data_IF_904866598533
#
_entry.id   IF_904866598533
#
_cell.length_a   1.000
_cell.length_b   1.000
_cell.length_c   1.000
_cell.angle_alpha   90.00
_cell.angle_beta   90.00
_cell.angle_gamma   90.00
#
_symmetry.space_group_name_H-M   'P 1'
#
loop_
_entity.id
_entity.type
_entity.pdbx_description
1 polymer ?
#
# COMPACT_ATOMS: atom_id res chain seq x y z
N UNK A 1 6.54 -26.21 -10.06
CA UNK A 1 5.46 -26.73 -9.76
C UNK A 1 4.56 -27.40 -10.40
N UNK A 2 3.43 -27.78 -9.50
CA UNK A 2 2.18 -28.62 -10.60
C UNK A 2 1.68 -27.69 -10.98
N UNK A 3 0.56 -28.18 -12.30
CA UNK A 3 -0.15 -27.67 -13.16
C UNK A 3 -1.59 -27.73 -12.37
N UNK A 4 -1.58 -28.94 -11.78
CA UNK A 4 -2.99 -29.37 -11.33
C UNK A 4 -2.84 -30.22 -9.48
N UNK A 5 -3.67 -30.41 -9.18
CA UNK A 5 -4.08 -31.12 -7.60
C UNK A 5 -3.51 -32.11 -7.84
N UNK A 6 -2.75 -32.85 -7.46
CA UNK A 6 -2.24 -34.08 -7.37
C UNK A 6 -2.45 -35.11 -5.97
N UNK A 7 -3.08 -36.38 -5.95
CA UNK A 7 -3.33 -37.15 -4.92
C UNK A 7 -2.37 -38.12 -4.52
N UNK A 8 -2.57 -38.02 -3.77
CA UNK A 8 -1.29 -39.36 -2.52
C UNK A 8 -1.48 -40.89 -3.46
N UNK A 9 -0.41 -40.79 -4.01
CA UNK A 9 0.34 -41.92 -4.61
C UNK A 9 -0.14 -42.02 -6.13
N UNK A 10 -0.74 -40.64 -6.63
CA UNK A 10 -0.77 -40.36 -8.08
C UNK A 10 0.45 -40.70 -8.59
N UNK A 11 1.14 -41.05 -9.75
CA UNK A 11 2.25 -41.33 -10.24
C UNK A 11 2.46 -39.46 -10.78
N UNK A 12 3.92 -38.86 -10.79
CA UNK A 12 4.00 -37.79 -11.47
C UNK A 12 4.92 -37.66 -12.70
N UNK A 13 4.22 -37.45 -14.09
CA UNK A 13 4.33 -37.35 -15.31
C UNK A 13 5.20 -36.35 -15.25
N UNK A 14 6.18 -35.67 -16.33
CA UNK A 14 6.48 -34.65 -16.70
C UNK A 14 5.45 -33.56 -17.46
N UNK A 15 4.51 -33.92 -17.68
CA UNK A 15 3.17 -33.25 -18.43
C UNK A 15 2.24 -32.60 -17.16
N UNK A 16 2.53 -33.27 -15.62
CA UNK A 16 2.20 -32.72 -14.62
C UNK A 16 2.81 -31.44 -14.19
N UNK A 17 3.49 -31.04 -14.42
CA UNK A 17 4.96 -30.56 -13.37
C UNK A 17 5.13 -29.01 -14.95
N UNK A 18 6.02 -28.21 -14.19
CA UNK A 18 6.38 -26.89 -15.06
C UNK A 18 7.74 -26.32 -14.36
N UNK A 19 8.61 -26.71 -15.56
CA UNK A 19 9.77 -26.06 -14.97
C UNK A 19 9.84 -24.24 -14.68
N UNK A 20 11.18 -23.84 -13.98
CA UNK A 20 11.46 -22.52 -14.25
C UNK A 20 11.18 -22.18 -15.14
N UNK A 21 11.92 -22.61 -16.75
CA UNK A 21 12.04 -22.53 -18.04
C UNK A 21 10.83 -22.60 -18.67
N UNK A 22 9.75 -23.52 -18.35
CA UNK A 22 8.70 -23.70 -19.12
C UNK A 22 7.86 -22.43 -19.35
N UNK A 23 7.13 -22.11 -20.35
CA UNK A 23 5.75 -21.24 -20.56
C UNK A 23 4.99 -21.35 -20.14
N UNK A 24 4.61 -20.44 -18.96
CA UNK A 24 3.70 -20.26 -17.80
C UNK A 24 4.08 -20.47 -16.71
N UNK A 25 5.40 -21.05 -16.39
CA UNK A 25 5.50 -20.93 -15.09
C UNK A 25 5.22 -20.01 -13.94
N UNK A 26 5.15 -18.84 -14.58
CA UNK A 26 4.71 -17.87 -13.19
C UNK A 26 3.19 -17.94 -13.13
N UNK A 27 2.90 -18.25 -14.53
CA UNK A 27 0.93 -18.22 -14.17
C UNK A 27 0.93 -19.33 -13.17
N UNK A 28 1.27 -20.31 -13.37
CA UNK A 28 1.15 -21.70 -12.59
C UNK A 28 1.50 -21.67 -11.11
N UNK A 29 2.73 -20.41 -10.56
CA UNK A 29 3.40 -19.79 -9.33
C UNK A 29 1.97 -19.13 -8.63
N UNK A 30 0.74 -18.55 -9.18
CA UNK A 30 0.05 -17.81 -8.91
C UNK A 30 -0.95 -18.60 -8.12
N UNK A 31 -1.27 -18.38 -7.22
CA UNK A 31 -2.58 -18.09 -6.15
C UNK A 31 -3.66 -17.98 -6.96
N UNK A 32 -4.97 -19.06 -6.97
CA UNK A 32 -6.21 -18.11 -7.66
C UNK A 32 -7.04 -17.01 -7.66
N UNK A 33 -7.19 -16.40 -8.27
CA UNK A 33 -7.40 -14.38 -8.23
C UNK A 33 -6.54 -14.00 -8.37
N UNK A 34 -4.60 -14.04 -8.02
CA UNK A 34 -3.81 -13.26 -7.99
C UNK A 34 -3.03 -13.05 -9.46
N UNK A 35 -2.60 -11.72 -9.02
CA UNK A 35 -1.48 -11.47 -10.61
C UNK A 35 -0.41 -11.14 -10.16
N UNK A 36 0.39 -11.47 -11.16
CA UNK A 36 1.90 -10.96 -11.48
C UNK A 36 2.06 -9.88 -11.27
N UNK A 37 2.74 -8.92 -10.64
CA UNK A 37 3.30 -7.37 -10.78
C UNK A 37 4.89 -7.37 -11.12
N UNK A 38 5.42 -6.76 -11.81
CA UNK A 38 6.96 -6.93 -11.83
C UNK A 38 7.07 -5.14 -11.18
N UNK A 39 7.66 -4.49 -10.29
CA UNK A 39 8.50 -3.84 -9.84
C UNK A 39 10.11 -3.80 -10.21
N UNK A 40 10.22 -2.32 -10.46
CA UNK A 40 11.71 -1.94 -10.87
C UNK A 40 12.27 -1.54 -9.58
N UNK A 41 13.26 -2.25 -9.09
CA UNK A 41 13.97 -1.85 -7.68
C UNK A 41 15.77 -1.65 -7.83
N UNK A 42 16.67 -1.17 -6.78
CA UNK A 42 17.93 -0.59 -6.68
C UNK A 42 18.12 -1.49 -5.83
N UNK A 43 19.97 -1.48 -5.52
CA UNK A 43 20.15 -1.59 -4.20
C UNK A 43 19.69 -1.50 -2.85
N UNK A 44 19.06 0.02 -2.86
CA UNK A 44 18.90 0.38 -1.54
C UNK A 44 17.42 0.32 -1.42
N UNK A 45 16.65 0.29 -2.71
CA UNK A 45 14.79 0.03 -2.73
C UNK A 45 14.78 -1.62 -2.25
N UNK A 46 15.63 -2.33 -2.97
CA UNK A 46 15.59 -3.66 -2.94
C UNK A 46 16.13 -4.61 -1.52
N UNK A 47 16.31 -4.04 -0.51
CA UNK A 47 16.74 -4.56 0.98
C UNK A 47 18.39 -5.11 0.54
N UNK A 48 18.94 -4.50 0.03
CA UNK A 48 20.13 -5.13 -0.78
C UNK A 48 20.54 -6.65 -0.96
N UNK A 49 19.47 -7.20 -1.68
CA UNK A 49 19.57 -8.29 -1.88
C UNK A 49 19.12 -9.81 -1.24
N UNK A 50 18.58 -9.73 0.21
CA UNK A 50 18.32 -10.37 1.27
C UNK A 50 17.02 -10.52 0.62
N UNK A 51 15.68 -10.19 -0.20
CA UNK A 51 14.92 -10.57 -1.06
C UNK A 51 14.76 -11.66 -1.96
N UNK A 52 14.12 -13.22 -1.16
CA UNK A 52 14.36 -14.13 -2.19
C UNK A 52 12.89 -14.62 -2.59
N UNK A 53 12.85 -15.60 -3.57
CA UNK A 53 11.24 -16.31 -4.33
C UNK A 53 10.57 -16.62 -2.49
N UNK A 54 9.42 -16.37 -2.27
CA UNK A 54 8.82 -16.53 -1.41
C UNK A 54 8.74 -15.85 -0.07
N UNK A 55 9.30 -15.28 -0.09
CA UNK A 55 9.74 -14.36 0.97
C UNK A 55 8.54 -13.08 1.35
N UNK A 56 7.87 -12.14 2.39
CA UNK A 56 7.38 -11.45 2.29
C UNK A 56 7.34 -10.11 2.58
N UNK A 57 6.82 -9.10 1.79
CA UNK A 57 7.57 -7.78 1.43
C UNK A 57 6.34 -6.55 2.36
N UNK A 58 6.63 -5.76 2.35
CA UNK A 58 5.92 -4.29 2.55
C UNK A 58 6.60 -3.57 1.32
N UNK A 59 5.61 -2.47 0.65
CA UNK A 59 5.82 -1.78 -0.81
C UNK A 59 5.56 -0.15 0.39
N UNK A 60 6.59 0.43 0.13
CA UNK A 60 6.80 1.56 0.54
C UNK A 60 6.84 2.57 -0.05
N UNK A 61 5.63 3.49 -0.29
CA UNK A 61 6.17 4.53 -1.15
C UNK A 61 6.38 5.58 -0.98
N UNK A 62 7.95 6.71 -1.25
CA UNK A 62 8.24 7.42 -1.57
C UNK A 62 7.60 8.45 -2.43
N UNK A 63 7.11 9.46 -2.39
CA UNK A 63 6.95 10.94 -3.60
C UNK A 63 7.04 12.11 -3.08
N UNK A 64 6.86 13.36 -3.95
CA UNK A 64 6.95 14.36 -4.13
C UNK A 64 5.41 15.08 -3.72
N UNK A 65 4.87 15.57 -2.52
CA UNK A 65 3.20 16.21 -3.04
C UNK A 65 3.35 17.39 -3.26
N UNK A 66 2.83 18.24 -4.58
CA UNK A 66 2.97 19.58 -4.56
C UNK A 66 1.58 20.16 -3.85
N UNK A 67 1.28 21.10 -3.24
CA UNK A 67 0.57 20.92 -2.49
C UNK A 67 -0.02 22.89 -3.75
N UNK A 68 -0.91 23.43 -3.19
CA UNK A 68 -1.63 24.51 -3.82
C UNK A 68 -0.96 26.10 -3.54
N UNK A 69 -0.25 26.34 -2.74
CA UNK A 69 1.03 27.28 -2.32
C UNK A 69 2.02 27.48 -2.94
N UNK A 70 2.57 28.51 -3.45
CA UNK A 70 4.55 28.72 -4.31
C UNK A 70 5.57 27.58 -3.28
N UNK A 71 5.24 26.84 -2.38
CA UNK A 71 6.12 26.47 -2.03
C UNK A 71 6.96 25.03 -2.47
N UNK A 72 7.97 24.79 -2.00
CA UNK A 72 8.68 23.61 -2.54
C UNK A 72 7.83 22.41 -1.97
N UNK A 73 7.94 21.09 -2.72
CA UNK A 73 6.86 19.88 -2.37
C UNK A 73 7.28 19.13 -1.37
N UNK A 74 6.49 18.68 -0.64
CA UNK A 74 6.09 18.21 0.74
C UNK A 74 6.74 16.39 0.30
N UNK A 75 7.82 16.15 0.66
CA UNK A 75 8.22 14.44 0.81
C UNK A 75 7.20 13.92 1.91
N UNK A 76 6.79 12.98 1.04
CA UNK A 76 6.02 12.20 2.07
C UNK A 76 6.45 9.92 1.63
N UNK A 77 6.02 9.70 2.73
CA UNK A 77 6.56 8.35 2.61
C UNK A 77 5.41 7.32 3.51
N UNK A 78 4.76 6.37 2.40
CA UNK A 78 3.39 5.62 3.03
C UNK A 78 3.94 4.32 2.73
N UNK A 79 3.55 3.41 3.23
CA UNK A 79 3.17 2.13 3.70
C UNK A 79 1.91 1.44 2.87
N UNK A 80 2.36 1.85 1.12
CA UNK A 80 1.00 1.16 0.49
C UNK A 80 0.31 -0.28 0.40
N UNK A 81 1.12 -1.31 0.62
CA UNK A 81 0.72 -2.84 0.77
C UNK A 81 1.42 -3.14 1.58
N UNK A 82 1.52 -4.02 2.43
CA UNK A 82 1.75 -4.93 2.97
C UNK A 82 2.05 -6.55 3.03
N UNK A 83 2.16 -7.36 3.47
CA UNK A 83 2.62 -8.69 3.46
C UNK A 83 2.27 -9.22 1.63
N UNK A 84 2.93 -8.36 0.79
CA UNK A 84 3.26 -8.65 -0.10
C UNK A 84 4.11 -10.14 -0.38
N UNK A 85 3.78 -11.37 -1.59
CA UNK A 85 4.48 -12.78 -1.37
C UNK A 85 5.18 -11.87 -2.83
N UNK A 86 6.78 -12.36 -2.54
CA UNK A 86 7.88 -11.84 -3.79
C UNK A 86 7.90 -13.41 -4.48
N UNK A 87 7.64 -13.68 -5.70
CA UNK A 87 7.46 -14.90 -7.15
C UNK A 87 8.37 -15.27 -7.07
N UNK A 88 9.08 -14.13 -7.61
CA UNK A 88 10.74 -13.94 -8.25
C UNK A 88 11.42 -12.82 -7.89
N UNK A 89 12.76 -12.72 -8.28
CA UNK A 89 13.45 -11.43 -8.34
C UNK A 89 14.80 -11.98 -9.53
N UNK A 90 14.54 -10.91 -10.46
CA UNK A 90 15.64 -10.52 -11.58
C UNK A 90 16.93 -11.29 -11.17
N UNK A 91 17.14 -12.55 -10.70
CA UNK A 91 18.46 -13.02 -10.70
C UNK A 91 18.78 -13.47 -11.73
N UNK A 92 19.50 -12.92 -13.20
CA UNK A 92 20.41 -13.61 -13.95
C UNK A 92 21.64 -14.56 -13.21
N UNK A 93 21.23 -15.51 -12.68
CA UNK A 93 22.73 -15.98 -12.37
C UNK A 93 22.61 -17.02 -13.15
N UNK A 94 23.60 -16.21 -14.29
CA UNK A 94 24.36 -16.93 -15.36
C UNK A 94 24.33 -15.44 -16.15
N UNK A 95 25.56 -14.97 -16.27
CA UNK A 95 26.62 -13.71 -17.13
C UNK A 95 28.29 -14.57 -16.04
N UNK A 96 28.27 -15.78 -17.08
CA UNK A 96 30.16 -15.56 -16.85
C UNK A 96 30.09 -14.91 -17.71
N UNK A 97 31.33 -14.10 -17.14
CA UNK A 97 31.71 -13.02 -18.26
C UNK A 97 32.81 -14.09 -18.97
N UNK A 98 32.92 -13.19 -20.22
CA UNK A 98 33.64 -14.28 -21.20
C UNK A 98 35.21 -14.49 -20.43
N UNK A 99 35.54 -13.84 -19.20
CA UNK A 99 36.38 -14.26 -18.35
C UNK A 99 36.13 -15.18 -17.36
N UNK A 100 35.11 -15.90 -17.32
CA UNK A 100 34.81 -17.01 -16.43
C UNK A 100 34.41 -16.84 -15.09
N UNK A 101 34.27 -15.16 -14.32
CA UNK A 101 34.00 -15.20 -13.39
C UNK A 101 32.92 -14.65 -13.05
N UNK A 102 31.97 -14.93 -11.63
CA UNK A 102 30.70 -14.65 -11.19
C UNK A 102 30.79 -13.20 -10.97
N UNK A 103 29.67 -12.22 -12.07
CA UNK A 103 29.53 -10.91 -12.04
C UNK A 103 28.63 -11.08 -11.11
N UNK A 104 28.73 -10.80 -9.83
CA UNK A 104 26.70 -10.56 -9.30
C UNK A 104 26.53 -9.71 -9.50
N UNK A 105 25.55 -10.10 -10.72
CA UNK A 105 24.33 -8.79 -11.31
C UNK A 105 23.48 -8.74 -9.56
N UNK A 106 23.68 -7.24 -8.96
CA UNK A 106 22.54 -6.68 -8.50
C UNK A 106 21.11 -6.68 -9.56
N UNK A 107 20.17 -7.52 -8.54
CA UNK A 107 18.82 -7.40 -9.09
C UNK A 107 17.91 -6.23 -9.32
N UNK A 108 17.45 -6.00 -10.64
CA UNK A 108 17.00 -4.85 -10.67
C UNK A 108 15.62 -4.90 -11.10
N UNK A 109 14.79 -5.93 -10.96
CA UNK A 109 13.44 -6.25 -10.64
C UNK A 109 12.93 -7.09 -9.42
N UNK A 110 11.72 -7.52 -9.12
CA UNK A 110 11.01 -8.35 -8.30
C UNK A 110 9.65 -7.89 -8.79
N UNK A 111 9.00 -9.28 -8.60
CA UNK A 111 7.67 -10.00 -9.10
C UNK A 111 6.86 -10.30 -7.71
N UNK A 112 6.10 -10.15 -7.77
CA UNK A 112 5.23 -9.73 -6.70
C UNK A 112 3.30 -10.53 -7.14
N UNK A 113 3.33 -11.30 -5.93
CA UNK A 113 1.80 -12.07 -6.27
C UNK A 113 0.66 -10.77 -5.39
N UNK A 114 -0.09 -10.44 -6.48
CA UNK A 114 -0.98 -9.63 -5.25
C UNK A 114 -2.25 -9.38 -6.16
N UNK A 115 -3.34 -9.00 -5.96
CA UNK A 115 -4.45 -9.06 -5.88
C UNK A 115 -5.02 -7.94 -7.30
N UNK A 116 -5.91 -8.39 -7.83
CA UNK A 116 -6.17 -7.06 -9.00
C UNK A 116 -6.39 -5.71 -8.55
N UNK A 117 -6.80 -5.20 -7.75
CA UNK A 117 -7.14 -4.16 -6.95
C UNK A 117 -5.80 -3.65 -6.42
N UNK A 118 -4.85 -4.59 -5.48
CA UNK A 118 -3.20 -3.99 -5.66
C UNK A 118 -2.11 -3.88 -7.25
N UNK A 119 -2.61 -4.56 -7.83
CA UNK A 119 -2.03 -4.40 -8.88
C UNK A 119 -2.05 -3.18 -9.12
N UNK A 120 -3.30 -2.39 -9.31
CA UNK A 120 -3.67 -1.26 -9.95
C UNK A 120 -3.09 -0.69 -9.08
N UNK A 121 -2.99 -0.61 -7.83
CA UNK A 121 -2.54 0.43 -6.81
C UNK A 121 -1.27 0.94 -6.74
N UNK A 122 -0.62 -0.30 -7.48
CA UNK A 122 1.33 -0.77 -7.58
C UNK A 122 1.44 0.42 -8.72
N UNK A 123 0.39 -0.13 -9.99
CA UNK A 123 0.93 0.61 -11.15
C UNK A 123 0.61 2.28 -10.99
N UNK A 124 -0.01 2.80 -9.72
CA UNK A 124 -0.04 4.15 -9.44
C UNK A 124 1.02 4.61 -8.63
N UNK A 125 1.33 3.72 -7.96
CA UNK A 125 2.74 3.90 -6.98
C UNK A 125 3.66 4.19 -7.75
N UNK A 126 4.06 3.44 -8.55
CA UNK A 126 4.89 3.71 -9.81
C UNK A 126 4.93 5.26 -10.83
N UNK A 127 4.05 5.51 -10.95
CA UNK A 127 3.61 6.07 -11.62
C UNK A 127 3.77 8.05 -10.59
N UNK A 128 4.00 8.00 -9.31
CA UNK A 128 3.67 8.78 -8.32
C UNK A 128 5.17 8.64 -7.61
N UNK A 129 5.80 7.79 -7.58
CA UNK A 129 7.50 8.14 -6.87
C UNK A 129 7.93 7.14 -7.17
N UNK A 130 8.94 6.69 -6.18
CA UNK A 130 9.94 5.89 -6.04
C UNK A 130 9.41 4.75 -4.90
N UNK A 131 9.02 3.34 -5.52
CA UNK A 131 8.50 1.93 -4.47
C UNK A 131 10.58 1.64 -3.70
N UNK A 132 9.76 1.23 -2.70
CA UNK A 132 10.93 0.65 -1.82
C UNK A 132 10.63 -0.47 -1.10
N UNK A 133 10.87 -1.64 -0.82
CA UNK A 133 10.88 -2.88 -0.29
C UNK A 133 11.20 -3.11 1.22
N UNK A 134 10.31 -3.43 2.26
CA UNK A 134 10.58 -4.07 3.46
C UNK A 134 10.35 -5.07 3.61
N UNK A 135 11.20 -5.93 4.15
CA UNK A 135 11.63 -7.30 4.59
C UNK A 135 10.58 -7.72 5.70
N UNK A 136 9.79 -8.62 5.55
CA UNK A 136 8.68 -8.86 7.02
C UNK A 136 9.82 -9.89 7.70
N UNK A 137 9.38 -9.91 8.90
CA UNK A 137 9.48 -10.92 10.02
C UNK A 137 8.92 -11.67 9.82
N UNK A 138 9.05 -13.43 9.67
CA UNK A 138 8.09 -14.40 9.73
C UNK A 138 6.85 -14.40 11.29
N UNK A 139 7.58 -13.62 12.08
CA UNK A 139 6.72 -13.89 13.32
C UNK A 139 5.79 -12.46 12.95
N UNK A 140 6.05 -11.69 12.40
CA UNK A 140 4.61 -10.83 12.16
C UNK A 140 3.13 -10.99 11.72
N UNK A 141 3.23 -11.54 10.67
CA UNK A 141 2.54 -13.13 10.17
C UNK A 141 0.98 -13.21 11.59
N UNK A 142 2.08 -13.94 12.57
CA UNK A 142 0.63 -14.20 13.50
C UNK A 142 0.21 -13.05 14.41
N UNK A 143 0.73 -11.82 14.43
CA UNK A 143 0.26 -10.95 15.36
C UNK A 143 -0.86 -9.96 14.41
N UNK A 144 -0.39 -10.03 12.94
CA UNK A 144 -1.59 -9.55 11.82
C UNK A 144 -2.80 -10.41 11.95
N UNK A 145 -2.35 -11.75 11.80
CA UNK A 145 -3.74 -12.41 12.01
C UNK A 145 -4.45 -12.48 12.74
N UNK A 146 -4.03 -12.66 14.47
CA UNK A 146 -4.84 -11.97 15.84
C UNK A 146 -5.29 -10.95 15.64
N UNK A 147 -4.90 -9.58 15.13
CA UNK A 147 -5.48 -8.38 15.03
C UNK A 147 -6.62 -8.69 14.02
N UNK A 148 -6.39 -9.54 12.53
CA UNK A 148 -7.48 -9.40 11.59
C UNK A 148 -8.88 -10.09 12.52
N UNK A 149 -8.30 -11.24 13.02
CA UNK A 149 -9.24 -12.16 13.71
C UNK A 149 -10.16 -11.46 15.08
N UNK A 150 -9.26 -10.52 15.50
CA UNK A 150 -10.51 -9.75 16.67
C UNK A 150 -10.84 -8.70 15.92
N UNK A 151 -10.69 -8.23 15.55
CA UNK A 151 -11.52 -6.82 14.03
C UNK A 151 -12.50 -7.55 13.15
N UNK A 152 -12.61 -9.12 13.37
CA UNK A 152 -13.41 -9.77 13.04
C UNK A 152 -13.20 -9.61 11.02
N UNK A 153 -12.55 -9.19 10.95
CA UNK A 153 -12.36 -8.97 8.99
C UNK A 153 -12.13 -10.54 8.88
N UNK A 154 -11.38 -11.59 9.31
CA UNK A 154 -11.76 -13.00 9.25
C UNK A 154 -12.80 -13.56 10.11
N UNK A 155 -13.74 -13.74 9.09
CA UNK A 155 -14.68 -14.49 9.58
C UNK A 155 -15.04 -15.95 9.28
N UNK A 156 -14.92 -16.98 10.72
CA UNK A 156 -14.89 -18.47 10.79
C UNK A 156 -16.13 -18.74 10.97
N UNK A 157 -16.78 -19.31 10.19
CA UNK A 157 -18.14 -19.98 10.01
C UNK A 157 -18.21 -20.90 11.21
N UNK A 158 -19.22 -20.59 12.07
CA UNK A 158 -19.57 -21.80 13.50
C UNK A 158 -19.71 -22.95 12.73
N UNK A 159 -19.09 -24.02 13.23
CA UNK A 159 -19.09 -25.76 12.53
C UNK A 159 -18.41 -25.87 11.71
N UNK A 160 -16.93 -25.36 11.27
CA UNK A 160 -15.80 -25.38 10.36
C UNK A 160 -15.08 -26.71 11.13
N UNK A 161 -14.99 -27.80 9.90
CA UNK A 161 -13.63 -28.71 10.35
C UNK A 161 -12.75 -28.41 10.97
N UNK A 162 -11.89 -28.71 11.88
CA UNK A 162 -10.43 -28.23 12.43
C UNK A 162 -9.36 -28.20 11.25
N UNK A 163 -9.59 -28.81 10.52
CA UNK A 163 -8.96 -29.26 9.32
C UNK A 163 -8.98 -27.73 8.07
N UNK A 164 -10.23 -27.42 7.81
CA UNK A 164 -11.04 -25.93 7.27
C UNK A 164 -10.97 -25.14 7.37
N UNK A 165 -10.53 -24.92 8.95
CA UNK A 165 -10.07 -23.66 10.08
C UNK A 165 -8.72 -23.15 9.95
N UNK A 166 -7.97 -24.42 10.16
CA UNK A 166 -6.63 -23.81 9.84
C UNK A 166 -6.38 -23.41 8.50
N UNK A 167 -6.65 -24.30 7.71
CA UNK A 167 -6.61 -23.68 5.68
C UNK A 167 -7.11 -22.39 6.10
N UNK A 168 -8.24 -22.10 6.13
CA UNK A 168 -8.99 -20.47 6.22
C UNK A 168 -8.03 -19.06 6.89
N UNK A 169 -7.49 -19.85 8.34
CA UNK A 169 -6.46 -18.97 8.91
C UNK A 169 -5.25 -18.72 8.32
N UNK A 170 -4.67 -20.01 7.50
CA UNK A 170 -3.62 -20.08 6.48
C UNK A 170 -3.70 -18.94 5.48
N UNK A 171 -4.91 -19.22 4.60
CA UNK A 171 -5.36 -18.38 3.49
C UNK A 171 -5.25 -16.97 3.89
N UNK A 172 -5.93 -16.61 5.16
CA UNK A 172 -5.97 -15.17 5.72
C UNK A 172 -4.74 -14.63 6.11
N UNK A 173 -3.73 -15.31 6.89
CA UNK A 173 -2.56 -14.42 7.49
C UNK A 173 -1.48 -14.37 5.93
N UNK A 174 -1.62 -15.24 5.11
CA UNK A 174 -0.79 -15.49 3.70
C UNK A 174 -1.20 -14.16 2.44
N UNK A 175 -2.46 -13.46 2.73
CA UNK A 175 -2.89 -12.41 2.15
C UNK A 175 -2.72 -11.19 2.22
N UNK A 176 -1.96 -10.47 1.06
CA UNK A 176 -1.63 -9.12 0.86
C UNK A 176 -2.66 -7.64 1.61
N UNK A 177 -2.55 -7.12 2.06
CA UNK A 177 -3.01 -6.16 3.06
C UNK A 177 -2.81 -4.69 2.54
N UNK A 178 -3.83 -3.71 2.20
CA UNK A 178 -4.21 -2.91 1.11
C UNK A 178 -4.91 -1.57 2.04
N UNK A 179 -5.20 -2.16 2.80
CA UNK A 179 -5.99 -0.81 4.06
C UNK A 179 -4.68 -0.50 4.95
N UNK A 180 -5.35 0.29 6.08
CA UNK A 180 -5.00 0.98 7.02
C UNK A 180 -3.26 1.08 7.26
N UNK A 181 -3.16 2.53 6.04
CA UNK A 181 -1.89 2.74 5.81
C UNK A 181 -1.32 3.52 6.15
N UNK A 182 -0.52 4.08 6.19
CA UNK A 182 0.56 4.86 7.53
C UNK A 182 1.41 5.59 6.41
N UNK A 183 1.37 7.00 7.06
CA UNK A 183 2.12 7.53 6.09
C UNK A 183 3.07 8.67 7.21
N UNK A 184 4.65 9.24 6.88
CA UNK A 184 5.71 10.21 7.61
C UNK A 184 5.99 11.30 6.39
N UNK A 185 5.34 12.05 6.73
CA UNK A 185 6.25 13.67 6.50
C UNK A 185 8.22 14.27 6.56
N UNK A 186 8.12 14.14 5.43
CA UNK A 186 9.54 15.41 5.88
C UNK A 186 9.32 15.51 6.90
N UNK A 187 8.65 17.36 7.89
CA UNK A 187 8.69 17.63 9.05
C UNK A 187 8.67 16.66 10.01
N UNK A 188 8.25 15.29 9.75
CA UNK A 188 8.53 13.79 11.22
C UNK A 188 10.21 13.75 10.87
N UNK A 189 10.62 13.30 10.18
CA UNK A 189 11.89 12.92 10.14
C UNK A 189 13.22 14.29 9.84
N UNK A 190 12.74 15.64 9.81
CA UNK A 190 14.03 16.52 9.70
C UNK A 190 13.21 18.00 9.90
N UNK A 191 13.50 18.42 11.64
CA UNK A 191 13.57 19.93 11.83
C UNK A 191 13.29 21.06 10.57
N UNK A 192 14.27 20.48 9.66
CA UNK A 192 14.32 21.63 8.58
C UNK A 192 13.38 21.80 7.23
N UNK A 193 12.21 20.23 7.63
CA UNK A 193 11.06 20.44 6.60
C UNK A 193 9.87 20.35 7.01
N UNK A 194 9.19 20.61 6.26
CA UNK A 194 7.73 20.82 6.92
C UNK A 194 6.76 19.92 6.64
N UNK A 195 5.69 19.58 7.77
CA UNK A 195 4.76 18.80 7.87
C UNK A 195 3.54 18.65 6.76
N UNK A 196 3.00 20.17 6.20
CA UNK A 196 1.77 20.47 5.42
C UNK A 196 2.30 21.05 4.68
N UNK A 197 1.62 20.85 3.47
CA UNK A 197 1.83 22.23 2.25
C UNK A 197 0.53 23.19 2.32
N UNK A 198 0.37 24.37 2.19
CA UNK A 198 0.56 25.29 2.28
C UNK A 198 -1.40 25.63 1.26
N UNK A 199 -2.43 25.98 1.82
CA UNK A 199 -3.24 26.02 0.74
C UNK A 199 -2.98 27.13 -0.64
N UNK A 200 -3.55 27.56 -1.44
CA UNK A 200 -3.40 28.68 -2.99
C UNK A 200 -3.79 29.66 -2.43
N UNK A 201 -2.96 30.58 -1.94
CA UNK A 201 -3.51 31.72 -1.98
C UNK A 201 -4.45 32.18 -3.46
N UNK A 202 -5.47 32.20 -3.02
CA UNK A 202 -6.72 32.87 -4.25
C UNK A 202 -5.93 33.91 -4.89
N UNK A 203 -6.24 33.30 -6.03
CA UNK A 203 -5.29 34.92 -6.82
C UNK A 203 -6.41 36.27 -7.34
N UNK A 204 -5.96 36.79 -7.73
CA UNK A 204 -6.74 38.24 -7.62
C UNK A 204 -7.84 38.28 -8.74
N UNK A 205 -7.88 37.36 -9.49
CA UNK A 205 -8.86 36.70 -10.39
C UNK A 205 -9.85 35.76 -9.68
N UNK A 206 -9.18 34.62 -9.15
CA UNK A 206 -10.18 33.65 -7.91
C UNK A 206 -10.52 34.43 -7.04
N UNK A 207 -10.21 36.07 -6.50
CA UNK A 207 -10.72 37.00 -5.51
C UNK A 207 -12.28 37.31 -6.13
N UNK A 208 -11.73 37.84 -7.09
CA UNK A 208 -13.05 38.67 -8.10
C UNK A 208 -13.99 38.20 -8.48
N UNK A 209 -14.00 36.79 -9.04
CA UNK A 209 -15.08 35.96 -8.66
C UNK A 209 -16.03 34.96 -7.59
N UNK A 210 -14.87 35.08 -6.65
CA UNK A 210 -15.44 34.78 -5.63
C UNK A 210 -16.42 36.20 -5.02
N UNK A 211 -15.91 37.58 -5.45
CA UNK A 211 -16.56 38.85 -5.16
C UNK A 211 -17.91 38.94 -5.82
N UNK A 212 -17.42 38.61 -6.77
CA UNK A 212 -18.94 38.57 -8.26
C UNK A 212 -19.97 37.21 -7.53
N UNK A 213 -19.53 36.24 -7.14
CA UNK A 213 -20.38 35.13 -6.72
C UNK A 213 -20.78 35.74 -5.98
N UNK A 214 -20.17 35.97 -4.82
CA UNK A 214 -20.72 36.35 -3.53
C UNK A 214 -21.81 37.78 -3.68
N UNK A 215 -21.75 38.74 -4.41
CA UNK A 215 -22.66 39.58 -4.92
C UNK A 215 -23.60 39.23 -5.71
N UNK A 216 -23.82 38.13 -6.66
CA UNK A 216 -24.94 37.29 -6.99
C UNK A 216 -25.62 37.29 -6.39
N UNK A 217 -24.92 36.17 -5.06
CA UNK A 217 -25.68 35.60 -4.18
C UNK A 217 -26.41 36.26 -3.19
N UNK A 218 -25.42 37.75 -3.05
CA UNK A 218 -26.39 38.81 -2.38
C UNK A 218 -28.08 39.14 -2.93
N UNK A 219 -27.92 39.62 -4.26
CA UNK A 219 -29.17 40.08 -5.15
C UNK A 219 -29.86 39.18 -5.79
N UNK A 220 -29.67 37.40 -5.52
CA UNK A 220 -30.64 36.20 -5.90
C UNK A 220 -31.76 36.17 -3.96
N UNK A 221 -31.60 37.04 -3.72
CA UNK A 221 -32.53 36.82 -2.17
C UNK A 221 -32.04 35.55 -1.20
N UNK A 222 -31.14 35.01 -1.37
CA UNK A 222 -31.51 34.25 -0.36
C UNK A 222 -31.26 34.09 0.56
N UNK A 223 -31.80 34.40 1.24
CA UNK A 223 -31.75 34.81 3.12
C UNK A 223 -30.65 34.03 3.41
N UNK A 224 -29.70 34.28 4.60
CA UNK A 224 -29.22 33.64 5.13
C UNK A 224 -29.11 32.37 5.58
N UNK A 225 -29.87 30.87 4.81
CA UNK A 225 -29.62 29.72 5.30
C UNK A 225 -28.46 28.91 5.06
N UNK A 226 -28.28 28.23 5.69
CA UNK A 226 -27.02 26.85 5.74
C UNK A 226 -26.91 26.49 4.71
N UNK A 227 -25.76 26.48 4.05
CA UNK A 227 -25.38 26.48 2.44
C UNK A 227 -23.41 26.63 2.23
N UNK A 228 -23.12 25.51 2.37
CA UNK A 228 -21.97 25.23 2.41
C UNK A 228 -20.90 25.93 1.19
N UNK A 229 -20.59 26.99 1.90
CA UNK A 229 -19.09 27.74 0.94
C UNK A 229 -18.50 27.16 1.50
N UNK A 230 -17.73 26.65 0.46
CA UNK A 230 -16.02 26.20 0.88
C UNK A 230 -14.91 26.82 1.15
N UNK A 231 -15.55 26.69 2.88
CA UNK A 231 -14.89 27.20 3.58
C UNK A 231 -13.01 26.34 3.32
N UNK A 232 -12.04 26.73 3.18
CA UNK A 232 -10.59 25.76 3.21
C UNK A 232 -10.99 25.00 4.05
N UNK A 233 -10.39 23.61 4.02
CA UNK A 233 -10.67 22.48 5.39
C UNK A 233 -9.82 23.13 6.73
N UNK A 234 -10.03 23.80 7.24
CA UNK A 234 -9.39 24.11 8.59
C UNK A 234 -9.19 22.65 9.14
N UNK A 235 -7.79 22.13 8.95
CA UNK A 235 -7.60 21.51 9.76
C UNK A 235 -7.89 21.45 11.43
N UNK A 236 -9.18 20.87 12.39
CA UNK A 236 -9.48 20.85 13.60
C UNK A 236 -8.76 19.68 13.67
N UNK A 237 -7.44 19.49 14.81
CA UNK A 237 -6.72 18.94 15.49
C UNK A 237 -7.56 18.07 15.72
N UNK A 238 -6.95 16.61 16.58
CA UNK A 238 -7.57 15.58 16.96
C UNK A 238 -8.75 16.14 18.24
N UNK A 239 -9.64 15.40 18.32
CA UNK A 239 -10.82 15.83 19.27
C UNK A 239 -11.28 15.00 19.89
N UNK A 240 -11.65 14.90 21.05
CA UNK A 240 -12.45 14.25 22.24
C UNK A 240 -13.71 14.23 22.16
N UNK A 241 -14.55 13.30 21.79
CA UNK A 241 -15.78 13.31 22.54
C UNK A 241 -16.05 13.45 24.00
N UNK A 242 -16.68 14.05 24.44
CA UNK A 242 -16.61 14.17 26.08
C UNK A 242 -18.53 13.85 26.11
N UNK A 243 -18.84 13.10 26.75
CA UNK A 243 -20.73 12.82 26.77
C UNK A 243 -20.65 13.15 28.33
N UNK A 244 -21.55 13.73 28.48
CA UNK A 244 -22.08 14.29 30.15
C UNK A 244 -23.19 14.13 29.94
N UNK A 245 -23.75 13.43 30.75
CA UNK A 245 -25.63 12.56 30.81
C UNK A 245 -25.48 13.04 29.31
N UNK A 246 -26.73 13.01 28.85
CA UNK A 246 -27.31 13.27 27.95
C UNK A 246 -26.44 14.24 26.54
N UNK A 247 -25.78 15.05 27.29
CA UNK A 247 -24.88 16.23 26.00
C UNK A 247 -23.22 15.72 25.46
N UNK A 248 -23.36 15.63 24.57
CA UNK A 248 -21.85 14.97 23.77
C UNK A 248 -21.43 16.87 23.15
N UNK A 249 -20.62 16.97 23.86
CA UNK A 249 -19.61 18.02 23.35
C UNK A 249 -18.16 17.51 22.96
N UNK A 250 -17.32 18.36 21.76
CA UNK A 250 -15.98 17.96 21.22
C UNK A 250 -15.20 19.26 21.31
N UNK A 251 -14.24 18.12 22.26
CA UNK A 251 -13.17 19.33 22.93
C UNK A 251 -12.14 18.73 22.08
N UNK A 252 -11.41 19.97 21.74
CA UNK A 252 -9.90 19.61 20.91
C UNK A 252 -8.72 19.43 22.16
N UNK A 253 -8.03 18.78 21.79
CA UNK A 253 -6.98 17.79 22.57
C UNK A 253 -5.95 18.90 21.99
N UNK A 254 -5.31 19.76 23.12
CA UNK A 254 -4.12 20.46 23.12
C UNK A 254 -4.28 21.83 23.60
N UNK A 255 -5.43 22.73 23.91
CA UNK A 255 -5.37 23.38 24.68
C UNK A 255 -5.07 23.46 25.76
N UNK A 256 -3.77 23.86 26.39
CA UNK A 256 -3.31 24.70 27.95
C UNK A 256 -3.25 26.21 27.62
#
# INVERSE_FOLDING_TARGET
VVRYPITAGQPLTHGALVGPNDRGFLAAALGPGMRAVTVPVNVSTGVAGFVFPGDRVDLVLTQDVRGGGDGPPLKVSETIVRNVRVLATDQRVDSKGDDGKTEVKTFSNVTFEVTPRIAEKVAVAQSLGTLSLSLRSIADSTAELERAVASGQVKLPAGANPAQERQMLLAAASRPIDSGTTYTTGGDVSRFQRRTVPAKTPSNDDKAIQALSGFTKALRGDAPGTGSGGDAPVYKGPVVRVTRGSTVTVVPVGAR
#
